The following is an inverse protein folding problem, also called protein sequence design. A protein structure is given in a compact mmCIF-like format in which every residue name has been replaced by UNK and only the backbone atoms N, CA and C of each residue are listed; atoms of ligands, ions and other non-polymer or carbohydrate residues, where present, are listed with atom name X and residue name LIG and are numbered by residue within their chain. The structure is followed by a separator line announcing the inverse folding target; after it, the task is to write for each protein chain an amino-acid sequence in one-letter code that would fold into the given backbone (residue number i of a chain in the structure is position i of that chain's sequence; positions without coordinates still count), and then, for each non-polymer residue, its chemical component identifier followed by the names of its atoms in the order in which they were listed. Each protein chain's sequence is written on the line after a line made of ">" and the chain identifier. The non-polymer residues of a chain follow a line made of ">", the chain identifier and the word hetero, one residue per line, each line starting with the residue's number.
data_IF_195842502170
#
_entry.id   IF_195842502170
#
_cell.length_a   1.000
_cell.length_b   1.000
_cell.length_c   1.000
_cell.angle_alpha   90.00
_cell.angle_beta   90.00
_cell.angle_gamma   90.00
#
_symmetry.space_group_name_H-M   'P 1'
#
loop_
_entity.id
_entity.type
_entity.pdbx_description
1 polymer ?
#
# COMPACT_ATOMS: atom_id res chain seq x y z
N UNK A 1 -13.69 11.53 7.68
CA UNK A 1 -12.14 12.19 7.66
C UNK A 1 -13.04 13.36 7.93
N UNK A 2 -11.95 13.59 8.92
CA UNK A 2 -11.74 15.13 10.21
C UNK A 2 -11.41 16.33 9.09
N UNK A 3 -10.09 15.55 8.82
CA UNK A 3 -8.66 16.57 8.38
C UNK A 3 -8.39 16.18 7.04
N UNK A 4 -8.38 16.52 6.16
CA UNK A 4 -7.80 15.80 4.49
C UNK A 4 -6.48 16.14 4.35
N UNK A 5 -6.01 17.39 5.27
CA UNK A 5 -4.90 17.99 4.71
C UNK A 5 -3.58 17.10 5.75
N UNK A 6 -4.20 16.44 6.62
CA UNK A 6 -3.11 15.83 7.37
C UNK A 6 -3.03 14.71 6.34
N UNK A 7 -3.32 13.98 5.59
CA UNK A 7 -2.96 12.86 4.74
C UNK A 7 -2.03 13.37 3.71
N UNK A 8 -2.04 14.73 3.15
CA UNK A 8 -1.11 15.23 2.30
C UNK A 8 0.27 15.51 3.45
N UNK A 9 0.35 15.96 4.02
CA UNK A 9 1.66 16.21 5.46
C UNK A 9 2.23 14.94 5.85
N UNK A 10 1.01 14.39 5.68
CA UNK A 10 1.81 12.44 6.58
C UNK A 10 2.15 11.42 5.61
N UNK A 11 1.72 11.97 4.32
CA UNK A 11 1.95 10.71 3.47
C UNK A 11 2.75 11.26 2.11
N UNK A 12 2.72 12.82 1.80
CA UNK A 12 3.28 13.38 0.45
C UNK A 12 3.86 14.28 0.94
N UNK A 13 4.48 14.84 1.89
CA UNK A 13 5.66 16.18 2.28
C UNK A 13 6.40 14.92 3.19
N UNK A 14 5.83 13.65 4.31
CA UNK A 14 7.21 13.29 4.81
C UNK A 14 7.81 12.01 4.10
N UNK A 15 6.92 11.64 3.23
CA UNK A 15 7.40 10.62 1.80
C UNK A 15 8.34 11.92 1.06
N UNK A 16 8.55 12.84 0.68
CA UNK A 16 9.04 13.33 -0.01
C UNK A 16 10.43 13.90 0.76
N UNK A 17 10.22 13.78 2.20
CA UNK A 17 11.49 14.63 3.16
C UNK A 17 12.51 13.04 3.50
N UNK A 18 12.15 11.72 3.67
CA UNK A 18 12.88 10.78 3.64
C UNK A 18 13.20 10.61 2.31
N UNK A 19 12.70 10.75 1.08
CA UNK A 19 13.29 10.67 0.05
C UNK A 19 14.50 11.70 -0.19
N UNK A 20 14.04 13.01 0.21
CA UNK A 20 15.06 14.25 -0.20
C UNK A 20 16.41 13.74 0.78
N UNK A 21 16.31 12.98 2.38
CA UNK A 21 17.33 12.45 2.84
C UNK A 21 18.02 11.09 2.45
N UNK A 22 16.80 10.21 2.08
CA UNK A 22 17.41 9.01 1.18
C UNK A 22 18.90 9.43 0.20
N UNK A 23 18.28 10.18 -0.67
CA UNK A 23 19.38 10.37 -1.83
C UNK A 23 20.94 11.06 -1.36
N UNK A 24 20.85 11.16 0.04
CA UNK A 24 22.36 11.84 0.37
C UNK A 24 22.84 10.79 1.18
N UNK A 25 22.31 9.38 1.53
CA UNK A 25 22.77 8.22 1.65
C UNK A 25 23.82 7.28 0.68
N UNK A 26 25.20 7.42 0.94
CA UNK A 26 26.02 6.73 -0.41
C UNK A 26 26.22 5.08 0.41
N UNK A 27 25.37 4.66 0.62
CA UNK A 27 24.79 2.89 0.85
C UNK A 27 23.88 2.31 0.86
N UNK A 28 22.70 3.19 0.14
CA UNK A 28 21.27 2.71 0.59
C UNK A 28 21.17 1.78 -0.38
N UNK A 29 20.65 0.22 0.23
CA UNK A 29 20.75 -0.85 -0.63
C UNK A 29 19.22 -1.07 -0.88
N UNK A 30 18.18 -0.94 -0.30
CA UNK A 30 16.92 -0.58 -0.99
C UNK A 30 15.74 0.57 0.31
N UNK A 31 15.24 1.37 -0.45
CA UNK A 31 13.86 1.58 0.24
C UNK A 31 12.62 1.01 -0.16
N UNK A 32 11.68 0.66 0.87
CA UNK A 32 10.88 -0.12 0.23
C UNK A 32 9.56 0.95 0.86
N UNK A 33 8.89 1.29 -0.22
CA UNK A 33 7.60 1.95 0.51
C UNK A 33 6.35 1.26 0.40
N UNK A 34 5.46 1.53 1.23
CA UNK A 34 4.24 0.99 1.66
C UNK A 34 3.52 1.46 0.68
N UNK A 35 2.64 1.45 -0.33
CA UNK A 35 1.22 1.40 -0.76
C UNK A 35 0.63 1.02 -0.49
N UNK A 36 -1.02 1.31 -1.03
CA UNK A 36 -1.99 0.40 -0.35
C UNK A 36 -3.05 0.14 -2.15
N UNK A 37 -3.07 -0.83 -2.20
CA UNK A 37 -4.44 -1.51 -3.03
C UNK A 37 -5.31 -0.19 -3.62
N UNK A 38 -5.76 0.37 -2.39
CA UNK A 38 -6.93 1.57 -2.73
C UNK A 38 -6.53 2.85 -3.70
N UNK A 39 -5.25 2.52 -3.78
CA UNK A 39 -4.78 3.36 -5.07
C UNK A 39 -5.36 3.22 -5.96
N UNK A 40 -5.94 2.02 -7.05
CA UNK A 40 -6.29 1.46 -7.77
C UNK A 40 -7.93 1.71 -7.92
N UNK A 41 -8.61 1.97 -6.44
CA UNK A 41 -9.63 2.02 -6.60
C UNK A 41 -10.81 0.59 -6.17
N UNK A 42 -11.85 0.84 -6.90
CA UNK A 42 -12.77 -0.44 -6.31
C UNK A 42 -12.37 -1.20 -7.68
N UNK A 43 -12.05 -2.51 -7.59
CA UNK A 43 -12.37 -3.51 -9.29
C UNK A 43 -13.80 -3.71 -9.14
N UNK A 44 -14.11 -4.16 -10.53
CA UNK A 44 -15.34 -4.93 -10.76
C UNK A 44 -15.52 -6.42 -10.56
N UNK A 45 -16.60 -7.07 -10.20
CA UNK A 45 -16.38 -8.18 -10.23
C UNK A 45 -16.15 -9.02 -11.31
N UNK A 46 -14.85 -9.93 -10.82
CA UNK A 46 -13.79 -10.58 -11.57
C UNK A 46 -12.80 -9.83 -12.21
N UNK A 47 -12.98 -8.94 -12.06
CA UNK A 47 -11.15 -8.08 -12.31
C UNK A 47 -10.41 -7.88 -11.03
N UNK A 48 -9.18 -7.53 -11.91
CA UNK A 48 -8.14 -7.39 -10.50
C UNK A 48 -7.38 -6.38 -11.41
N UNK A 49 -6.67 -5.88 -10.67
CA UNK A 49 -5.56 -4.77 -11.10
C UNK A 49 -4.49 -5.19 -10.97
N UNK A 50 -3.50 -5.11 -12.07
CA UNK A 50 -1.76 -5.19 -11.83
C UNK A 50 -1.10 -3.56 -11.39
N UNK A 51 -0.16 -3.67 -11.28
CA UNK A 51 0.96 -3.25 -10.23
C UNK A 51 1.22 -1.76 -11.52
N UNK A 52 1.02 -1.63 -12.54
CA UNK A 52 1.05 -0.30 -13.32
C UNK A 52 -0.30 -0.12 -13.78
N UNK A 53 -1.67 -0.55 -13.33
CA UNK A 53 -2.53 -0.01 -13.61
C UNK A 53 -3.14 1.25 -13.20
N UNK A 54 -3.76 2.33 -14.09
CA UNK A 54 -3.81 3.68 -13.67
C UNK A 54 -4.42 3.72 -12.35
N UNK A 55 -4.24 4.60 -11.65
CA UNK A 55 -4.69 4.84 -10.46
C UNK A 55 -6.51 5.49 -10.26
N UNK A 56 -7.04 5.28 -9.71
CA UNK A 56 -8.09 5.72 -9.49
C UNK A 56 -8.92 5.71 -7.78
N UNK A 57 -8.00 6.86 -6.96
CA UNK A 57 -8.27 6.67 -5.84
C UNK A 57 -9.42 7.04 -5.76
N UNK A 58 -9.98 6.90 -4.56
CA UNK A 58 -11.85 7.26 -4.37
C UNK A 58 -11.42 8.12 -2.88
N UNK A 59 -10.77 8.37 -1.95
CA UNK A 59 -10.60 8.96 -0.83
C UNK A 59 -9.55 9.70 -0.82
N UNK A 60 -9.26 10.75 0.04
CA UNK A 60 -8.44 11.83 0.48
C UNK A 60 -6.83 10.80 0.52
N UNK A 61 -6.76 9.90 1.32
CA UNK A 61 -5.71 8.97 1.91
C UNK A 61 -5.41 8.30 0.86
N UNK A 62 -5.77 7.31 -0.26
CA UNK A 62 -5.34 6.66 -0.96
C UNK A 62 -4.92 7.62 -1.92
N UNK A 63 -5.73 8.74 -2.14
CA UNK A 63 -5.01 9.83 -3.64
C UNK A 63 -3.42 10.45 -2.62
N UNK A 64 -3.75 10.72 -1.18
CA UNK A 64 -2.06 10.56 -0.42
C UNK A 64 -0.98 9.87 -0.61
N UNK A 65 -1.84 8.91 -1.02
CA UNK A 65 -0.77 7.15 -0.88
C UNK A 65 -0.15 7.45 -2.32
N UNK A 66 -0.91 7.38 -3.16
CA UNK A 66 -0.64 7.29 -5.04
C UNK A 66 0.31 8.68 -4.94
N UNK A 67 0.20 9.70 -4.22
CA UNK A 67 0.96 11.37 -4.12
C UNK A 67 2.47 10.98 -3.52
N UNK A 68 2.59 9.86 -2.46
CA UNK A 68 3.73 9.39 -2.03
C UNK A 68 4.70 8.76 -2.99
N UNK A 69 3.81 7.52 -3.75
CA UNK A 69 4.07 7.11 -4.75
C UNK A 69 4.81 7.22 -5.89
N UNK A 70 3.97 8.49 -6.72
CA UNK A 70 4.75 8.79 -7.38
C UNK A 70 5.82 9.91 -7.37
N UNK A 71 5.96 9.87 -6.05
CA UNK A 71 7.19 10.74 -5.52
C UNK A 71 8.13 10.04 -5.38
N UNK A 72 8.13 8.62 -5.19
CA UNK A 72 9.25 7.84 -5.28
C UNK A 72 9.73 7.36 -6.76
N UNK A 73 8.76 6.94 -7.50
CA UNK A 73 8.98 6.38 -8.78
C UNK A 73 9.81 7.93 -9.27
N UNK A 74 8.94 8.91 -9.09
CA UNK A 74 10.46 10.17 -9.39
C UNK A 74 11.63 10.33 -9.23
N UNK A 75 11.56 9.91 -7.34
CA UNK A 75 12.94 9.85 -7.36
C UNK A 75 14.11 8.99 -7.78
N UNK A 76 13.44 7.81 -7.81
CA UNK A 76 14.09 6.60 -8.29
C UNK A 76 14.82 7.44 -10.05
N UNK A 77 13.58 7.52 -10.94
CA UNK A 77 14.42 7.59 -12.53
C UNK A 77 15.28 8.90 -11.90
N UNK A 78 15.03 10.04 -11.27
CA UNK A 78 15.57 10.85 -11.34
C UNK A 78 17.24 10.96 -10.61
N UNK A 79 17.38 10.25 -9.43
CA UNK A 79 18.40 10.17 -8.43
C UNK A 79 19.21 8.68 -8.35
N UNK A 80 18.40 7.63 -9.25
CA UNK A 80 18.71 6.05 -9.43
C UNK A 80 18.59 5.61 -7.95
N UNK A 81 18.04 6.03 -7.09
CA UNK A 81 17.64 5.61 -5.60
C UNK A 81 17.25 4.33 -6.01
N UNK A 82 17.48 3.09 -4.95
CA UNK A 82 16.69 1.45 -5.07
C UNK A 82 15.55 1.71 -4.44
N UNK A 83 14.37 1.71 -5.44
CA UNK A 83 13.13 1.69 -4.36
C UNK A 83 12.44 0.71 -4.94
N UNK A 84 11.93 0.24 -3.86
CA UNK A 84 10.66 -0.70 -4.34
C UNK A 84 9.17 -0.46 -3.75
N UNK A 85 7.95 -0.32 -4.52
CA UNK A 85 6.61 -0.63 -3.86
C UNK A 85 5.90 -0.96 -3.89
N UNK A 86 5.17 -1.76 -2.53
CA UNK A 86 4.28 -2.64 -2.59
C UNK A 86 3.10 -2.12 -2.13
N UNK A 87 2.07 -2.78 -3.07
CA UNK A 87 0.56 -2.31 -2.87
C UNK A 87 -0.08 -3.43 -2.17
N UNK A 88 -0.16 -3.02 -0.37
CA UNK A 88 -1.09 -4.29 0.30
C UNK A 88 -2.03 -3.68 0.17
N UNK A 89 -2.93 -4.99 0.99
CA UNK A 89 -4.23 -5.45 0.85
C UNK A 89 -4.68 -5.12 2.71
N UNK A 90 -5.83 -5.16 3.09
CA UNK A 90 -6.34 -5.25 4.57
C UNK A 90 -5.04 -5.95 5.55
N UNK A 91 -4.06 -5.66 5.71
CA UNK A 91 -3.37 -6.27 6.88
C UNK A 91 -3.82 -6.68 8.09
N UNK A 92 -3.98 -7.67 8.23
CA UNK A 92 -4.63 -8.17 10.26
C UNK A 92 -3.58 -8.98 10.93
N UNK A 93 -3.50 -9.18 11.86
CA UNK A 93 -2.42 -9.70 12.47
C UNK A 93 -2.63 -9.30 14.60
N UNK A 94 -1.75 -9.92 15.43
CA UNK A 94 -1.27 -9.70 16.61
C UNK A 94 -1.43 -8.17 16.80
N UNK A 95 -1.79 -7.62 17.51
CA UNK A 95 -1.55 -5.85 18.16
C UNK A 95 -1.67 -5.32 17.69
N UNK A 96 -2.64 -5.57 16.06
CA UNK A 96 -3.61 -4.31 15.11
C UNK A 96 -4.37 -3.96 16.02
N UNK A 97 -4.06 -2.24 15.60
CA UNK A 97 -4.82 -1.26 16.36
C UNK A 97 -6.16 -2.08 16.66
N UNK A 98 -7.22 -1.55 18.32
CA UNK A 98 -8.24 -2.37 18.41
C UNK A 98 -9.38 -1.53 17.61
N UNK A 99 -9.78 -0.65 16.65
CA UNK A 99 -10.68 0.26 15.76
C UNK A 99 -10.07 -0.41 14.67
N UNK A 100 -9.90 -1.70 14.22
CA UNK A 100 -9.41 -2.33 13.08
C UNK A 100 -10.38 -3.45 13.17
N UNK A 101 -11.27 -3.16 12.00
CA UNK A 101 -12.16 -4.60 11.66
C UNK A 101 -12.38 -5.42 12.66
N UNK A 102 -11.06 -6.55 12.38
CA UNK A 102 -10.85 -7.52 13.07
C UNK A 102 -10.76 -7.33 14.53
N UNK A 103 -10.39 -7.00 15.16
CA UNK A 103 -9.78 -6.71 16.45
C UNK A 103 -11.08 -6.33 17.40
N UNK A 104 -11.74 -5.09 16.78
CA UNK A 104 -12.90 -4.87 16.75
C UNK A 104 -13.45 -5.56 17.57
N UNK A 105 -14.23 -6.44 16.30
CA UNK A 105 -14.91 -7.94 15.78
C UNK A 105 -14.92 -9.30 17.27
N UNK A 106 -13.38 -9.37 17.11
CA UNK A 106 -12.84 -10.32 18.06
C UNK A 106 -13.47 -9.69 19.97
N UNK A 107 -12.71 -8.43 20.12
CA UNK A 107 -13.45 -7.89 21.23
C UNK A 107 -14.68 -7.91 21.38
N UNK A 108 -15.60 -7.33 20.38
CA UNK A 108 -17.46 -7.49 20.49
C UNK A 108 -17.96 -8.62 20.99
N UNK A 109 -17.51 -10.08 20.53
CA UNK A 109 -17.43 -11.32 20.66
C UNK A 109 -17.15 -11.75 21.67
N UNK A 110 -16.35 -11.45 22.29
CA UNK A 110 -15.94 -11.69 23.88
C UNK A 110 -16.94 -11.10 24.39
N UNK A 111 -17.12 -9.93 24.33
CA UNK A 111 -18.14 -9.33 25.42
C UNK A 111 -19.45 -9.24 25.09
N UNK A 112 -19.86 -10.14 24.25
CA UNK A 112 -21.29 -10.16 24.23
C UNK A 112 -22.13 -8.88 23.46
N UNK A 113 -20.73 -8.59 22.43
CA UNK A 113 -21.45 -7.20 22.26
C UNK A 113 -21.99 -6.81 20.39
N UNK A 114 -23.13 -6.94 19.66
CA UNK A 114 -23.72 -6.14 18.58
C UNK A 114 -22.41 -5.73 17.51
N UNK A 115 -22.13 -6.83 16.75
CA UNK A 115 -20.84 -6.67 15.80
C UNK A 115 -21.77 -5.60 14.57
N UNK A 116 -21.43 -4.68 13.83
CA UNK A 116 -22.01 -3.85 12.61
C UNK A 116 -20.96 -4.63 11.40
N UNK A 117 -21.49 -4.91 10.73
CA UNK A 117 -21.57 -5.48 9.32
C UNK A 117 -21.84 -4.21 8.31
N UNK A 118 -20.68 -3.56 7.26
CA UNK A 118 -21.19 -2.81 6.38
C UNK A 118 -21.57 -2.96 5.27
N UNK A 119 -22.55 -2.54 4.82
CA UNK A 119 -23.25 -3.39 3.91
C UNK A 119 -23.52 -1.97 2.86
N UNK A 120 -23.82 -2.15 1.28
CA UNK A 120 -24.58 -1.79 0.57
C UNK A 120 -25.92 -0.73 0.81
N UNK A 121 -26.37 0.34 0.30
CA UNK A 121 -27.64 1.19 0.55
C UNK A 121 -28.50 0.33 1.01
N UNK A 122 -29.02 -0.96 0.18
CA UNK A 122 -30.34 -1.50 0.37
C UNK A 122 -30.26 -2.81 1.12
N UNK A 123 -28.66 -2.71 1.89
CA UNK A 123 -28.24 -3.45 2.87
C UNK A 123 -28.20 -5.06 2.21
N UNK A 124 -28.52 -5.10 1.29
CA UNK A 124 -28.47 -6.56 0.31
C UNK A 124 -27.60 -7.67 0.52
N UNK A 125 -26.20 -6.70 0.71
CA UNK A 125 -24.32 -7.51 0.40
C UNK A 125 -24.02 -6.69 1.09
N UNK A 126 -23.17 -7.29 1.98
CA UNK A 126 -21.94 -7.14 2.92
C UNK A 126 -21.10 -6.35 2.08
N UNK A 127 -20.17 -5.67 2.29
CA UNK A 127 -18.99 -4.93 2.16
C UNK A 127 -17.91 -6.67 1.93
N UNK A 128 -17.18 -6.18 1.05
CA UNK A 128 -15.71 -7.79 0.95
C UNK A 128 -14.43 -6.79 0.93
N UNK A 129 -13.81 -7.68 1.77
CA UNK A 129 -12.39 -6.77 2.15
C UNK A 129 -11.26 -8.36 1.52
N UNK A 130 -10.35 -7.91 1.08
CA UNK A 130 -9.30 -9.19 1.21
C UNK A 130 -8.02 -8.83 2.44
N UNK A 131 -7.66 -9.89 2.86
CA UNK A 131 -7.28 -9.84 4.09
C UNK A 131 -5.57 -10.34 4.23
N UNK A 132 -4.59 -9.73 4.73
CA UNK A 132 -3.45 -10.38 4.46
C UNK A 132 -3.18 -10.83 6.05
N UNK A 133 -2.79 -11.89 6.29
CA UNK A 133 -1.91 -11.54 8.11
C UNK A 133 -0.63 -11.03 7.93
N UNK A 134 -0.39 -10.40 9.12
CA UNK A 134 1.03 -9.67 9.20
C UNK A 134 2.06 -10.13 8.43
N UNK A 135 2.35 -11.25 9.45
CA UNK A 135 3.48 -12.06 9.08
C UNK A 135 3.75 -12.42 7.18
N UNK A 136 3.05 -12.93 6.74
CA UNK A 136 2.75 -13.01 5.34
C UNK A 136 2.88 -12.12 4.48
N UNK A 137 2.95 -10.78 4.71
CA UNK A 137 3.47 -9.81 4.69
C UNK A 137 4.56 -9.27 5.30
N UNK A 138 5.40 -9.39 5.88
CA UNK A 138 6.56 -9.34 6.31
C UNK A 138 7.58 -10.47 5.60
N UNK A 139 6.93 -11.42 5.67
CA UNK A 139 7.21 -12.61 5.15
C UNK A 139 7.80 -12.27 3.21
N UNK A 140 7.09 -11.70 2.85
CA UNK A 140 6.73 -11.02 1.16
C UNK A 140 7.57 -9.38 1.51
N UNK A 141 8.08 -8.75 1.95
CA UNK A 141 9.26 -7.56 1.96
C UNK A 141 10.36 -8.10 2.09
N UNK A 142 10.24 -8.83 3.06
CA UNK A 142 12.14 -9.69 3.06
C UNK A 142 12.57 -10.44 2.01
N UNK A 143 11.20 -11.40 1.24
CA UNK A 143 11.39 -11.99 -0.31
C UNK A 143 12.10 -10.70 -1.56
N UNK A 144 10.83 -9.80 -1.20
CA UNK A 144 11.35 -8.73 -2.16
C UNK A 144 12.55 -8.37 -1.86
N UNK A 145 13.41 -7.87 -0.76
CA UNK A 145 14.00 -7.18 -0.01
C UNK A 145 15.33 -8.40 -0.64
N UNK A 146 15.70 -9.39 -0.43
CA UNK A 146 16.44 -10.48 -0.83
C UNK A 146 16.82 -10.37 -2.47
N UNK A 147 15.55 -10.30 -3.07
CA UNK A 147 15.56 -10.55 -5.06
C UNK A 147 15.36 -9.48 -5.20
N UNK A 148 15.43 -8.47 -4.89
CA UNK A 148 15.10 -6.88 -5.70
C UNK A 148 15.12 -6.78 -6.72
N UNK A 149 16.92 -7.25 -7.32
CA UNK A 149 17.42 -6.81 -8.52
C UNK A 149 17.00 -8.00 -9.19
N UNK A 150 16.77 -9.18 -9.44
CA UNK A 150 15.89 -9.93 -10.26
C UNK A 150 14.57 -9.90 -10.02
N UNK A 151 13.98 -9.34 -9.52
CA UNK A 151 12.69 -9.28 -9.75
C UNK A 151 12.83 -7.90 -10.60
N UNK A 152 13.32 -6.61 -10.09
CA UNK A 152 13.44 -5.83 -11.11
C UNK A 152 13.69 -5.62 -12.49
N UNK A 153 14.34 -6.70 -12.72
CA UNK A 153 15.41 -7.09 -14.03
C UNK A 153 14.21 -7.89 -14.77
N UNK A 154 13.49 -8.63 -14.08
CA UNK A 154 12.14 -9.47 -14.33
C UNK A 154 11.06 -8.30 -14.87
N UNK A 155 10.73 -7.75 -14.00
CA UNK A 155 9.30 -7.13 -14.37
C UNK A 155 9.63 -5.89 -15.23
N UNK A 156 10.95 -5.22 -16.03
CA UNK A 156 11.05 -4.63 -16.78
C UNK A 156 11.87 -5.38 -17.54
N UNK A 157 11.46 -6.12 -18.97
CA UNK A 157 12.39 -6.52 -20.25
C UNK A 157 12.07 -5.90 -21.35
N UNK A 158 11.64 -4.17 -21.09
CA UNK A 158 11.52 -3.49 -22.08
C UNK A 158 12.38 -2.29 -22.46
N UNK A 159 12.70 -1.06 -23.36
CA UNK A 159 13.89 -0.44 -23.61
C UNK A 159 13.23 0.99 -22.88
N UNK A 160 12.10 1.01 -22.35
CA UNK A 160 11.30 2.28 -21.96
C UNK A 160 10.00 1.42 -21.03
N UNK A 161 10.53 1.62 -19.80
CA UNK A 161 9.63 1.56 -18.93
C UNK A 161 9.73 1.90 -17.21
N UNK A 162 9.18 2.26 -16.40
CA UNK A 162 9.19 2.68 -15.30
C UNK A 162 10.61 2.17 -14.13
N UNK A 163 11.84 2.38 -13.81
CA UNK A 163 12.40 1.89 -13.20
C UNK A 163 12.44 0.96 -11.77
N UNK A 164 10.89 1.38 -11.60
CA UNK A 164 10.63 1.13 -10.01
C UNK A 164 9.63 -0.12 -10.14
N UNK A 165 10.40 -1.11 -9.04
CA UNK A 165 9.87 -2.46 -8.53
C UNK A 165 8.57 -2.14 -8.22
N UNK A 166 7.65 -2.13 -8.12
CA UNK A 166 6.28 -2.89 -7.83
C UNK A 166 5.72 -3.97 -7.73
N UNK A 167 5.06 -4.14 -6.79
CA UNK A 167 4.63 -5.55 -6.16
C UNK A 167 3.05 -5.06 -5.54
N UNK A 168 2.46 -6.51 -6.22
CA UNK A 168 0.90 -6.62 -5.53
C UNK A 168 1.00 -7.44 -4.29
N UNK A 169 1.08 -7.07 -2.69
CA UNK A 169 0.81 -7.83 -1.84
C UNK A 169 -0.20 -8.72 -1.23
#
# INVERSE_FOLDING_TARGET
>A
IIDPLTFVKDNVLATANILNYARTMNNLELLVYFSTDEVFGPAKPGESFKEWDRYNSTNPYSAAKAGGEELAIAFENTYDLPIAITHCMNVYGERQHPEKYIPNTLWKLKNNKKITIHANKDKSKPGSRHYLYSEDVASSVLFITENYQTLKTTQYTGEIGPKCLKVNI
#
